data_IF_922093829420
#
_entry.id   IF_922093829420
#
_cell.length_a   1.000
_cell.length_b   1.000
_cell.length_c   1.000
_cell.angle_alpha   90.00
_cell.angle_beta   90.00
_cell.angle_gamma   90.00
#
_symmetry.space_group_name_H-M   'P 1'
#
loop_
_entity.id
_entity.type
_entity.pdbx_description
1 polymer ?
#
# COMPACT_ATOMS: atom_id res chain seq x y z
N UNK A 1 7.84 -12.00 0.27
CA UNK A 1 7.47 -10.54 0.61
C UNK A 1 5.85 -11.30 0.39
N UNK A 2 4.90 -10.83 1.49
CA UNK A 2 3.65 -11.13 1.22
C UNK A 2 2.84 -10.06 1.17
N UNK A 3 1.67 -10.11 0.39
CA UNK A 3 0.77 -8.95 -0.16
C UNK A 3 -0.57 -9.65 0.92
N UNK A 4 -0.80 -9.03 1.83
CA UNK A 4 -2.22 -9.09 2.73
C UNK A 4 -3.51 -8.06 1.75
N UNK A 5 -4.04 -8.65 1.53
CA UNK A 5 -5.80 -7.76 1.12
C UNK A 5 -6.37 -8.08 2.60
N UNK A 6 -7.00 -6.32 2.58
CA UNK A 6 -7.72 -6.10 3.94
C UNK A 6 -8.91 -6.17 2.98
N UNK A 7 -10.23 -6.54 3.45
CA UNK A 7 -11.67 -5.60 2.38
C UNK A 7 -12.29 -5.46 4.25
N UNK A 8 -13.11 -3.84 3.39
CA UNK A 8 -14.74 -4.10 4.74
C UNK A 8 -15.59 -2.98 3.66
N UNK A 9 -16.51 -3.82 3.38
CA UNK A 9 -17.62 -3.08 2.53
C UNK A 9 -16.97 -3.01 1.20
N UNK A 10 -17.54 -1.97 0.39
CA UNK A 10 -16.95 -1.58 -0.59
C UNK A 10 -15.04 -1.09 -0.54
N UNK A 11 -14.57 -0.97 0.12
CA UNK A 11 -12.83 -0.94 0.51
C UNK A 11 -12.57 -2.39 0.40
N UNK A 12 -11.26 -2.19 -0.22
CA UNK A 12 -10.32 -2.72 -0.59
C UNK A 12 -8.55 -2.16 -0.36
N UNK A 13 -8.01 -3.14 0.63
CA UNK A 13 -6.22 -2.14 1.13
C UNK A 13 -5.44 -3.72 0.34
N UNK A 14 -4.95 -3.36 -0.04
CA UNK A 14 -3.36 -4.16 -0.06
C UNK A 14 -2.11 -3.92 0.41
N UNK A 15 -1.38 -4.35 1.60
CA UNK A 15 -0.42 -3.93 2.40
C UNK A 15 0.31 -5.39 2.18
N UNK A 16 1.92 -4.75 2.23
CA UNK A 16 3.11 -5.70 2.14
C UNK A 16 3.45 -5.52 3.42
N UNK A 17 3.94 -6.87 3.71
CA UNK A 17 4.81 -7.31 4.96
C UNK A 17 5.97 -6.93 5.16
N UNK A 18 6.28 -6.40 3.71
CA UNK A 18 7.67 -5.79 3.58
C UNK A 18 7.98 -3.87 3.75
N UNK A 19 7.88 -3.60 5.34
CA UNK A 19 8.07 -2.31 5.42
C UNK A 19 6.81 -1.62 5.31
N UNK A 20 5.61 -2.62 5.62
CA UNK A 20 3.85 -1.76 5.83
C UNK A 20 3.52 -0.71 4.57
N UNK A 21 4.15 -1.38 3.71
CA UNK A 21 3.93 -0.03 2.28
C UNK A 21 2.40 -1.03 1.77
N UNK A 22 1.60 0.37 1.04
CA UNK A 22 0.73 0.17 0.89
C UNK A 22 0.67 0.19 -0.73
N UNK A 23 0.31 -1.13 -0.87
CA UNK A 23 0.36 -1.53 -2.63
C UNK A 23 -0.41 -0.90 -3.31
N UNK A 24 -1.69 -1.15 -2.66
CA UNK A 24 -3.09 -0.17 -3.42
C UNK A 24 -4.13 -0.15 -2.47
N UNK A 25 -4.89 0.95 -2.83
CA UNK A 25 -6.35 1.18 -2.34
C UNK A 25 -7.57 1.75 -3.29
N UNK A 26 -8.41 0.96 -2.55
CA UNK A 26 -9.67 1.36 -3.51
C UNK A 26 -10.82 1.17 -3.04
N UNK A 27 -12.20 1.90 -3.79
CA UNK A 27 -13.78 2.05 -3.11
C UNK A 27 -14.05 1.46 -4.11
N UNK A 28 -14.78 -0.20 -4.75
CA UNK A 28 -14.70 -0.67 -5.87
C UNK A 28 -14.30 -0.66 -6.48
N UNK A 29 -14.02 -0.71 -8.10
CA UNK A 29 -13.00 -0.21 -8.24
C UNK A 29 -12.25 0.77 -9.07
N UNK A 30 -12.34 1.89 -8.11
CA UNK A 30 -11.66 3.40 -8.10
C UNK A 30 -10.54 3.50 -7.57
N UNK A 31 -9.57 3.56 -7.46
CA UNK A 31 -8.24 3.54 -7.03
C UNK A 31 -8.78 4.79 -6.14
N UNK A 32 -7.86 5.02 -5.02
CA UNK A 32 -7.96 5.91 -3.70
C UNK A 32 -6.51 6.49 -3.45
N UNK A 33 -5.81 5.23 -4.19
CA UNK A 33 -3.95 5.45 -3.90
C UNK A 33 -3.61 5.07 -5.37
N UNK A 34 -2.85 5.73 -6.34
CA UNK A 34 -1.86 5.78 -7.32
C UNK A 34 -1.16 3.79 -6.94
N UNK A 35 -2.10 2.79 -7.54
CA UNK A 35 -1.17 1.46 -7.83
C UNK A 35 -0.02 1.33 -7.85
N UNK A 36 0.59 0.49 -6.62
CA UNK A 36 2.01 0.15 -6.33
C UNK A 36 1.92 -0.82 -7.45
N UNK A 37 3.38 -1.05 -7.38
CA UNK A 37 3.83 -2.34 -8.39
C UNK A 37 3.79 -3.81 -7.71
N UNK A 38 3.27 -3.92 -6.53
CA UNK A 38 3.42 -5.23 -6.13
C UNK A 38 4.85 -5.49 -5.52
N UNK A 39 6.02 -4.41 -5.73
CA UNK A 39 7.40 -5.43 -5.40
C UNK A 39 8.07 -4.49 -3.83
N UNK A 40 6.85 -4.57 -3.10
CA UNK A 40 7.30 -4.09 -1.72
C UNK A 40 8.22 -2.93 -1.20
N UNK A 41 8.53 -2.32 -2.79
CA UNK A 41 9.98 -1.39 -2.36
C UNK A 41 9.23 -0.33 -2.26
N UNK A 42 9.75 0.46 -1.31
CA UNK A 42 8.67 2.23 -0.76
C UNK A 42 8.82 2.88 -2.22
N UNK A 43 9.68 3.22 -2.87
CA UNK A 43 9.30 4.23 -4.07
C UNK A 43 8.39 3.68 -5.19
N UNK A 44 8.55 2.20 -5.57
CA UNK A 44 7.39 2.15 -5.80
C UNK A 44 6.00 2.00 -5.81
N UNK A 45 5.63 1.93 -4.37
CA UNK A 45 4.55 1.39 -3.83
C UNK A 45 3.51 2.91 -3.55
N UNK A 46 2.78 3.05 -3.35
CA UNK A 46 1.60 4.28 -2.98
C UNK A 46 2.12 4.83 -1.81
N UNK A 47 2.13 4.20 -0.97
CA UNK A 47 1.75 5.02 0.43
C UNK A 47 2.92 3.97 1.10
N UNK A 48 4.14 4.58 1.78
CA UNK A 48 4.93 3.97 2.88
C UNK A 48 5.29 4.44 4.20
N UNK A 49 5.88 3.86 5.13
CA UNK A 49 5.38 4.70 6.57
C UNK A 49 7.20 4.92 6.00
N UNK A 50 7.54 6.42 6.68
CA UNK A 50 8.60 6.98 6.88
C UNK A 50 9.09 6.95 8.47
N UNK A 51 9.61 5.75 9.12
CA UNK A 51 10.10 6.08 10.13
C UNK A 51 11.28 5.73 10.43
N UNK A 52 12.09 6.07 12.26
CA UNK A 52 11.72 7.04 12.55
C UNK A 52 11.48 8.29 12.52
N UNK A 53 12.48 8.65 11.37
CA UNK A 53 12.32 10.02 10.68
C UNK A 53 12.06 9.64 9.29
N UNK A 54 11.12 10.86 9.07
CA UNK A 54 11.21 11.51 7.55
C UNK A 54 11.73 12.15 6.61
N UNK A 55 12.07 13.35 6.56
CA UNK A 55 13.03 13.86 5.31
C UNK A 55 14.09 14.84 6.45
N UNK A 56 14.84 14.64 5.72
CA UNK A 56 15.94 15.48 6.19
C UNK A 56 15.05 17.01 6.85
#
# INVERSE_FOLDING_TARGET
MTIYTLSHGSLKLDVSDQGGVIEGFWRDTTPLLRPGKKSGVATDASCFPLVPFANR
#
